data_IF_554876852255
#
_entry.id   IF_554876852255
#
_cell.length_a   1.000
_cell.length_b   1.000
_cell.length_c   1.000
_cell.angle_alpha   90.00
_cell.angle_beta   90.00
_cell.angle_gamma   90.00
#
_symmetry.space_group_name_H-M   'P 1'
#
loop_
_entity.id
_entity.type
_entity.pdbx_description
1 polymer ?
#
# COMPACT_ATOMS: atom_id res chain seq x y z
N UNK A 1 19.56 21.19 21.67
CA UNK A 1 20.57 21.85 20.89
C UNK A 1 19.79 21.19 19.16
N UNK A 2 19.69 22.18 18.38
CA UNK A 2 18.68 21.60 17.27
C UNK A 2 20.55 20.81 16.55
N UNK A 3 20.56 20.32 15.87
CA UNK A 3 21.57 19.00 14.88
C UNK A 3 21.34 20.11 13.57
N UNK A 4 22.73 21.10 13.54
CA UNK A 4 22.61 21.73 12.06
C UNK A 4 21.99 21.24 11.04
N UNK A 5 21.42 22.05 10.83
CA UNK A 5 19.99 21.62 9.34
C UNK A 5 21.75 21.06 8.24
N UNK A 6 21.44 20.54 7.64
CA UNK A 6 22.83 20.17 6.79
C UNK A 6 21.57 20.38 5.21
N UNK A 7 22.08 21.37 5.14
CA UNK A 7 21.59 22.45 3.76
C UNK A 7 21.20 21.21 2.52
N UNK A 8 20.28 20.99 2.13
CA UNK A 8 20.14 19.36 1.22
C UNK A 8 19.66 20.35 -0.07
N UNK A 9 20.61 19.76 -1.43
CA UNK A 9 19.99 20.83 -2.71
C UNK A 9 18.74 20.04 -3.08
N UNK A 10 18.59 18.47 -3.36
CA UNK A 10 17.74 18.52 -3.94
C UNK A 10 17.09 17.21 -3.11
N UNK A 11 15.55 16.81 -2.77
CA UNK A 11 14.99 15.95 -2.08
C UNK A 11 13.82 15.22 -2.63
N UNK A 12 13.94 14.00 -2.78
CA UNK A 12 12.56 13.71 -3.31
C UNK A 12 11.71 12.90 -2.30
N UNK A 13 10.37 13.43 -2.60
CA UNK A 13 8.91 13.18 -1.51
C UNK A 13 8.36 12.21 -2.33
N UNK A 14 8.16 10.92 -1.42
CA UNK A 14 7.10 10.23 -1.87
C UNK A 14 5.23 10.98 -1.70
N UNK A 15 4.99 11.12 -2.92
CA UNK A 15 3.90 11.93 -2.49
C UNK A 15 2.59 11.58 -2.85
N UNK A 16 1.29 11.47 -2.16
CA UNK A 16 0.03 10.20 -2.25
C UNK A 16 -0.59 11.91 -3.10
N UNK A 17 -0.91 12.74 -2.75
CA UNK A 17 -1.40 14.67 -3.02
C UNK A 17 -2.28 14.42 -1.82
N UNK A 18 -2.14 13.44 -0.85
CA UNK A 18 -3.20 13.94 0.54
C UNK A 18 -2.91 14.88 1.02
N UNK A 19 -2.85 14.98 2.59
CA UNK A 19 -2.70 16.42 3.52
C UNK A 19 -1.73 16.69 3.86
N UNK A 20 -0.97 15.21 4.23
CA UNK A 20 0.58 15.17 4.81
C UNK A 20 1.28 15.37 3.70
N UNK A 21 1.52 14.40 2.63
CA UNK A 21 2.82 14.79 1.84
C UNK A 21 2.19 16.02 1.12
N UNK A 22 1.28 16.61 0.68
CA UNK A 22 1.30 18.47 0.34
C UNK A 22 1.50 19.24 1.43
N UNK A 23 1.18 19.22 2.53
CA UNK A 23 1.69 20.05 3.67
C UNK A 23 3.88 19.98 3.55
N UNK A 24 4.00 18.53 3.62
CA UNK A 24 5.71 18.67 3.37
C UNK A 24 6.27 19.35 2.18
N UNK A 25 6.11 19.41 1.00
CA UNK A 25 6.54 20.07 0.00
C UNK A 25 6.96 22.08 0.67
N UNK A 26 6.24 22.81 1.28
CA UNK A 26 6.84 23.72 1.80
C UNK A 26 7.34 23.74 2.97
N UNK A 27 7.06 23.09 3.55
CA UNK A 27 8.13 22.39 5.31
C UNK A 27 9.22 22.16 4.54
N UNK A 28 10.25 20.86 3.48
CA UNK A 28 11.14 21.18 3.10
C UNK A 28 11.94 21.77 2.40
N UNK A 29 11.18 22.99 1.95
CA UNK A 29 11.69 24.17 1.36
C UNK A 29 12.04 25.28 2.34
N UNK A 30 11.17 25.37 3.31
CA UNK A 30 11.47 26.49 3.91
C UNK A 30 12.55 26.06 5.52
N UNK A 31 12.65 24.41 5.22
CA UNK A 31 13.72 23.45 6.85
C UNK A 31 15.31 23.68 6.11
N UNK A 32 14.72 23.14 4.74
CA UNK A 32 16.18 22.68 4.39
C UNK A 32 16.60 23.47 3.06
N UNK A 33 15.90 24.40 2.58
CA UNK A 33 16.06 25.41 1.48
C UNK A 33 16.52 24.68 0.22
N UNK A 34 15.61 23.48 0.00
CA UNK A 34 15.75 22.50 -1.55
C UNK A 34 14.57 22.33 -2.40
N UNK A 35 15.07 21.56 -3.54
CA UNK A 35 14.28 21.42 -4.35
C UNK A 35 13.52 20.14 -3.96
N UNK A 36 12.18 19.98 -4.16
CA UNK A 36 11.54 19.17 -4.15
C UNK A 36 11.06 18.29 -5.36
N UNK A 37 11.32 17.09 -5.41
CA UNK A 37 10.84 16.17 -6.81
C UNK A 37 9.55 15.47 -6.27
N UNK A 38 8.46 15.25 -6.11
CA UNK A 38 7.15 14.88 -6.10
C UNK A 38 7.14 13.82 -6.63
N UNK A 39 6.97 12.67 -6.15
CA UNK A 39 6.81 11.11 -6.67
C UNK A 39 5.67 10.98 -6.66
N UNK A 40 4.65 9.70 -7.52
CA UNK A 40 3.79 9.18 -7.03
C UNK A 40 3.89 8.24 -8.23
N UNK A 41 3.61 7.27 -7.11
CA UNK A 41 3.62 5.50 -8.00
C UNK A 41 2.58 4.90 -8.25
N UNK A 42 2.42 4.99 -9.63
CA UNK A 42 0.86 4.19 -9.50
C UNK A 42 1.26 2.24 -9.59
N UNK A 43 0.28 2.53 -8.26
CA UNK A 43 0.32 0.90 -8.13
C UNK A 43 -1.04 0.36 -8.47
N UNK A 44 -2.04 1.06 -9.08
CA UNK A 44 -3.09 0.48 -9.62
C UNK A 44 -4.32 1.09 -8.37
N UNK A 45 -4.20 2.21 -7.60
CA UNK A 45 -5.14 3.07 -6.76
C UNK A 45 -6.38 3.19 -7.64
N UNK A 46 -6.28 3.59 -8.59
CA UNK A 46 -7.07 4.34 -9.74
C UNK A 46 -6.80 5.55 -10.18
N UNK A 47 -7.24 5.98 -11.47
CA UNK A 47 -7.06 7.38 -12.15
C UNK A 47 -7.45 8.04 -11.71
N UNK A 48 -8.67 8.38 -11.15
CA UNK A 48 -9.12 9.34 -10.10
C UNK A 48 -8.20 9.38 -8.60
N UNK A 49 -7.58 9.12 -8.23
CA UNK A 49 -6.36 9.41 -7.29
C UNK A 49 -4.92 9.64 -7.82
N UNK A 50 -4.81 9.59 -9.12
CA UNK A 50 -3.55 10.17 -9.64
C UNK A 50 -3.53 11.25 -10.19
N UNK A 51 -5.17 11.70 -10.62
CA UNK A 51 -5.69 13.05 -11.37
C UNK A 51 -5.12 14.08 -10.99
N UNK A 52 -4.71 15.11 -11.88
CA UNK A 52 -4.24 16.85 -11.04
C UNK A 52 -3.44 16.51 -9.84
N UNK A 53 -2.28 15.36 -10.06
CA UNK A 53 -1.47 15.24 -8.45
C UNK A 53 -0.26 16.55 -9.12
N UNK A 54 0.42 16.43 -10.70
CA UNK A 54 1.23 17.23 -11.26
C UNK A 54 0.83 18.61 -10.96
N UNK A 55 -0.54 18.89 -10.90
CA UNK A 55 -0.63 20.51 -11.21
C UNK A 55 -0.64 20.70 -9.33
N UNK A 56 -1.34 20.30 -8.52
CA UNK A 56 -1.35 20.25 -6.93
C UNK A 56 -0.15 20.28 -6.80
N UNK A 57 0.89 19.20 -7.02
CA UNK A 57 2.40 19.39 -6.73
C UNK A 57 3.22 20.63 -7.39
N UNK A 58 2.71 21.50 -8.24
CA UNK A 58 3.30 22.43 -8.78
C UNK A 58 3.25 23.58 -7.87
N UNK A 59 1.37 23.77 -7.78
CA UNK A 59 1.07 25.01 -7.02
C UNK A 59 1.44 24.79 -5.37
N UNK A 60 1.59 23.87 -5.21
CA UNK A 60 2.40 23.96 -3.45
C UNK A 60 3.62 23.65 -3.36
N UNK A 61 4.68 23.94 -4.72
CA UNK A 61 5.50 24.64 -5.10
C UNK A 61 7.08 23.60 -5.14
N UNK A 62 6.45 22.29 -5.49
CA UNK A 62 7.36 21.39 -5.98
C UNK A 62 8.36 21.54 -7.07
N UNK A 63 9.36 21.81 -7.19
CA UNK A 63 9.95 21.66 -8.86
C UNK A 63 10.11 20.80 -9.56
N UNK A 64 9.91 19.37 -9.29
CA UNK A 64 9.19 18.43 -10.40
C UNK A 64 8.09 17.28 -9.88
N UNK A 65 7.35 16.93 -10.47
CA UNK A 65 6.33 16.08 -10.70
C UNK A 65 6.81 14.90 -11.39
N UNK A 66 7.27 13.42 -10.91
CA UNK A 66 7.48 12.10 -11.68
C UNK A 66 5.87 11.26 -11.22
N UNK A 67 5.20 10.97 -12.18
CA UNK A 67 4.54 9.69 -11.87
C UNK A 67 4.92 8.40 -12.33
N UNK A 68 5.32 7.40 -11.71
CA UNK A 68 5.75 6.08 -12.06
C UNK A 68 5.05 5.20 -12.29
N UNK A 69 4.62 4.26 -13.60
CA UNK A 69 3.70 3.11 -13.57
C UNK A 69 4.12 1.79 -12.89
N UNK A 70 4.03 1.26 -11.55
CA UNK A 70 4.40 0.04 -11.01
C UNK A 70 3.80 -1.15 -11.35
N UNK A 71 2.61 -1.21 -11.55
CA UNK A 71 1.82 -2.26 -11.58
C UNK A 71 2.35 -3.65 -12.06
N UNK A 72 3.12 -3.38 -13.60
CA UNK A 72 3.33 -4.60 -13.86
C UNK A 72 4.46 -5.17 -13.18
N UNK A 73 5.29 -4.40 -12.23
CA UNK A 73 6.38 -5.20 -11.23
C UNK A 73 5.94 -5.68 -9.96
N UNK A 74 4.85 -4.62 -9.59
CA UNK A 74 4.03 -4.77 -8.24
C UNK A 74 3.18 -6.25 -8.56
N UNK A 75 2.37 -6.37 -9.56
CA UNK A 75 1.78 -7.56 -9.83
C UNK A 75 2.79 -8.82 -9.94
N UNK A 76 3.44 -8.59 -10.51
CA UNK A 76 4.53 -9.88 -11.04
C UNK A 76 5.32 -9.96 -9.98
N UNK A 77 6.34 -9.50 -9.69
CA UNK A 77 7.44 -9.90 -8.90
C UNK A 77 6.89 -9.51 -7.25
N UNK A 78 5.88 -8.54 -6.84
CA UNK A 78 5.41 -8.87 -5.82
C UNK A 78 4.50 -9.95 -5.10
N UNK A 79 2.84 -9.56 -5.89
CA UNK A 79 1.73 -10.03 -5.97
C UNK A 79 1.61 -11.42 -5.80
N UNK A 80 2.06 -11.93 -7.43
CA UNK A 80 2.65 -13.38 -7.92
C UNK A 80 3.44 -14.15 -6.84
N UNK A 81 4.67 -13.25 -6.65
CA UNK A 81 5.41 -14.04 -5.68
C UNK A 81 5.24 -14.76 -4.22
N UNK A 82 3.97 -13.69 -3.39
CA UNK A 82 3.24 -13.54 -2.22
C UNK A 82 2.23 -15.14 -2.75
N UNK A 83 1.55 -15.19 -3.62
CA UNK A 83 0.78 -16.19 -3.60
C UNK A 83 1.42 -17.34 -3.82
N UNK A 84 3.03 -17.62 -4.89
CA UNK A 84 3.64 -18.78 -4.85
C UNK A 84 4.11 -19.12 -3.05
N UNK A 85 4.14 -17.77 -2.55
CA UNK A 85 4.66 -18.44 -1.07
C UNK A 85 3.52 -18.70 -0.02
N UNK A 86 2.07 -18.61 -0.14
CA UNK A 86 1.35 -18.91 0.20
C UNK A 86 1.53 -17.44 1.67
N UNK A 87 1.95 -16.38 1.22
CA UNK A 87 2.36 -15.20 2.06
C UNK A 87 1.33 -14.84 2.79
N UNK A 88 0.67 -15.26 3.95
CA UNK A 88 -0.45 -14.43 4.83
C UNK A 88 0.41 -14.12 5.99
N UNK A 89 -0.36 -12.91 6.58
CA UNK A 89 -0.52 -12.30 7.81
C UNK A 89 -1.74 -12.65 8.99
N UNK A 90 -0.64 -13.11 10.36
CA UNK A 90 -2.30 -13.68 11.23
C UNK A 90 -2.77 -14.69 10.37
N UNK A 91 -2.42 -15.29 9.51
CA UNK A 91 -3.43 -16.27 8.38
C UNK A 91 -4.69 -15.68 7.94
N UNK A 92 -5.01 -14.60 7.69
CA UNK A 92 -6.00 -13.95 7.28
C UNK A 92 -4.94 -12.90 5.93
N UNK A 93 -4.68 -11.43 6.62
CA UNK A 93 -3.78 -10.64 5.75
C UNK A 93 -3.47 -10.84 4.33
N UNK A 94 -3.44 -10.59 3.25
CA UNK A 94 -3.13 -11.02 2.15
C UNK A 94 -2.12 -9.60 2.12
N UNK A 95 -1.51 -8.86 2.96
CA UNK A 95 -0.56 -8.31 2.97
C UNK A 95 -0.54 -6.86 1.61
N UNK A 96 -1.95 -6.41 1.18
CA UNK A 96 -1.58 -5.39 0.11
C UNK A 96 -0.98 -4.57 0.18
N UNK A 97 -1.02 -3.45 1.41
CA UNK A 97 0.18 -2.79 1.97
C UNK A 97 1.16 -2.89 1.72
N UNK A 98 1.71 -3.95 2.41
CA UNK A 98 3.15 -4.50 2.85
C UNK A 98 3.40 -4.78 1.54
N UNK A 99 2.81 -4.81 0.73
CA UNK A 99 3.85 -5.85 -1.12
C UNK A 99 3.87 -4.32 -1.49
N UNK A 100 3.41 -3.82 -1.50
CA UNK A 100 3.50 -2.47 -2.29
C UNK A 100 4.32 -1.55 -1.70
N UNK A 101 4.76 -0.83 -0.62
CA UNK A 101 5.29 0.01 -0.08
C UNK A 101 6.89 -0.18 -0.36
N UNK A 102 7.40 -1.54 -0.26
CA UNK A 102 9.10 -2.07 -1.18
C UNK A 102 8.86 -1.39 -2.55
N UNK A 103 8.10 -1.83 -3.37
CA UNK A 103 8.36 -1.05 -4.85
C UNK A 103 8.20 0.55 -4.80
N UNK A 104 7.17 0.78 -4.57
CA UNK A 104 7.13 2.67 -4.03
C UNK A 104 8.86 2.87 -3.73
N UNK A 105 9.09 2.30 -2.84
CA UNK A 105 10.56 2.74 -1.90
C UNK A 105 11.84 2.37 -2.64
N UNK A 106 11.44 1.26 -3.65
CA UNK A 106 12.55 1.33 -5.12
C UNK A 106 12.14 2.12 -5.83
N UNK A 107 11.41 2.58 -6.23
CA UNK A 107 11.55 3.55 -7.34
C UNK A 107 11.65 5.05 -6.96
N UNK A 108 11.38 5.17 -5.74
CA UNK A 108 11.82 6.48 -5.04
C UNK A 108 13.87 6.80 -4.76
N UNK A 109 14.24 5.36 -5.26
CA UNK A 109 15.94 5.16 -4.58
C UNK A 109 16.28 5.59 -5.83
N UNK A 110 15.39 4.20 -7.08
CA UNK A 110 15.99 4.63 -8.20
C UNK A 110 15.77 5.95 -9.11
N UNK A 111 14.73 6.74 -8.77
CA UNK A 111 14.82 8.44 -9.04
C UNK A 111 15.71 9.58 -8.70
N UNK A 112 15.59 9.21 -6.98
CA UNK A 112 16.66 9.85 -6.37
C UNK A 112 18.19 9.94 -6.88
N UNK A 113 18.83 8.51 -7.51
CA UNK A 113 19.84 8.29 -8.07
C UNK A 113 20.03 8.80 -9.19
N UNK A 114 19.29 8.88 -10.25
CA UNK A 114 18.61 9.38 -11.43
C UNK A 114 19.15 10.69 -11.50
N UNK A 115 18.28 11.92 -10.42
CA UNK A 115 18.49 12.96 -10.35
C UNK A 115 19.26 13.65 -9.51
N UNK A 116 20.46 12.75 -8.96
CA UNK A 116 21.28 13.02 -7.85
C UNK A 116 20.92 13.67 -6.94
N UNK A 117 19.62 13.13 -6.18
CA UNK A 117 18.98 13.97 -4.89
C UNK A 117 19.62 13.55 -3.75
N UNK A 118 19.59 14.09 -2.53
CA UNK A 118 20.83 14.39 -1.49
C UNK A 118 19.58 13.11 -0.53
N UNK A 119 18.41 13.51 -0.54
CA UNK A 119 17.44 12.64 0.68
C UNK A 119 16.34 12.24 0.27
N UNK A 120 15.62 11.36 0.47
CA UNK A 120 14.04 10.88 0.50
C UNK A 120 13.22 11.02 1.22
N UNK A 121 12.15 11.60 1.26
CA UNK A 121 11.60 12.30 2.14
C UNK A 121 9.98 11.12 1.93
N UNK A 122 9.57 10.75 3.18
CA UNK A 122 8.10 9.99 3.43
C UNK A 122 7.38 11.03 4.26
N UNK A 123 5.66 10.99 4.07
CA UNK A 123 5.05 11.45 5.12
C UNK A 123 4.40 10.45 6.11
N UNK A 124 4.89 8.85 5.95
CA UNK A 124 4.59 8.13 6.96
C UNK A 124 4.37 8.91 8.51
N UNK A 125 3.38 8.90 9.75
CA UNK A 125 3.31 8.69 10.83
C UNK A 125 4.01 7.83 11.44
N UNK A 126 4.23 7.88 12.89
CA UNK A 126 5.16 6.89 14.02
C UNK A 126 4.60 5.24 14.56
N UNK A 127 3.20 5.72 14.12
CA UNK A 127 2.07 5.31 14.53
C UNK A 127 1.40 4.03 13.90
N UNK A 128 2.01 3.82 12.48
CA UNK A 128 2.00 2.86 11.52
C UNK A 128 3.00 2.11 11.59
N UNK A 129 2.50 0.62 10.58
CA UNK A 129 3.70 -0.25 9.63
C UNK A 129 4.11 1.19 8.79
N UNK A 130 3.89 1.81 7.74
CA UNK A 130 4.48 1.99 6.49
C UNK A 130 5.59 3.08 6.73
N UNK A 131 6.14 3.26 8.04
CA UNK A 131 7.32 4.26 8.32
C UNK A 131 8.69 2.85 7.93
N UNK A 132 8.02 1.64 8.70
CA UNK A 132 9.22 0.73 9.35
C UNK A 132 9.43 0.52 7.35
N UNK A 133 8.43 -0.13 6.49
CA UNK A 133 8.25 -0.73 5.39
C UNK A 133 8.77 0.63 4.26
N UNK A 134 9.07 1.70 4.12
CA UNK A 134 9.49 2.66 3.34
C UNK A 134 11.14 2.64 4.24
N UNK A 135 11.77 2.81 5.14
CA UNK A 135 13.09 3.30 5.48
C UNK A 135 13.85 2.09 5.07
N UNK A 136 13.32 0.32 5.80
CA UNK A 136 13.71 -0.74 5.39
C UNK A 136 14.25 -1.17 4.17
N UNK A 137 12.84 -0.68 3.09
CA UNK A 137 13.47 -1.06 1.63
C UNK A 137 14.39 0.00 0.96
N UNK A 138 14.27 1.55 1.36
CA UNK A 138 15.48 2.20 1.18
C UNK A 138 16.42 2.18 1.54
N UNK A 139 16.78 1.35 2.83
CA UNK A 139 18.16 1.09 3.33
C UNK A 139 18.54 0.19 2.85
N UNK A 140 18.23 -1.02 2.01
CA UNK A 140 18.29 -2.17 1.02
C UNK A 140 18.64 -1.83 0.15
N UNK A 141 18.11 -0.81 -0.60
CA UNK A 141 18.45 -0.43 -1.99
C UNK A 141 19.51 0.25 -1.71
N UNK A 142 19.66 1.83 -1.19
CA UNK A 142 20.95 3.01 -1.17
C UNK A 142 21.29 3.26 0.39
N UNK A 143 21.69 2.24 0.88
CA UNK A 143 22.23 2.40 2.70
C UNK A 143 22.25 3.37 3.13
N UNK A 144 23.26 4.46 2.50
CA UNK A 144 23.52 5.89 2.58
C UNK A 144 23.15 6.90 2.56
N UNK A 145 21.82 6.56 1.65
CA UNK A 145 20.41 7.38 1.33
C UNK A 145 19.63 8.06 2.72
N UNK A 146 20.18 9.48 3.12
CA UNK A 146 19.77 10.20 4.39
C UNK A 146 17.94 9.92 4.00
N UNK A 147 17.12 9.60 4.96
CA UNK A 147 15.76 9.84 5.01
C UNK A 147 15.32 10.88 6.21
N UNK A 148 14.47 11.57 5.43
CA UNK A 148 13.49 12.83 6.47
C UNK A 148 12.47 12.30 6.40
N UNK A 149 11.64 12.44 7.68
CA UNK A 149 10.60 11.65 8.20
C UNK A 149 10.09 13.20 9.01
N UNK A 150 8.85 13.77 8.63
CA UNK A 150 8.47 14.90 9.03
C UNK A 150 7.82 15.06 10.31
N UNK A 151 7.13 13.50 10.25
CA UNK A 151 6.87 13.22 11.62
C UNK A 151 7.16 13.41 12.78
N UNK A 152 8.77 12.94 12.95
CA UNK A 152 9.42 12.98 13.69
C UNK A 152 10.06 14.52 13.71
N UNK A 153 10.44 15.31 12.94
CA UNK A 153 10.93 16.39 13.01
C UNK A 153 10.26 18.15 13.42
N UNK A 154 9.05 18.30 12.80
CA UNK A 154 8.48 19.31 13.07
C UNK A 154 7.11 19.58 13.91
N UNK A 155 7.08 20.63 14.64
CA UNK A 155 6.29 20.84 15.11
C UNK A 155 4.20 20.58 15.68
N UNK A 156 4.04 19.92 14.05
CA UNK A 156 2.70 19.91 14.18
C UNK A 156 2.22 18.33 14.54
N UNK A 157 1.43 18.33 15.58
CA UNK A 157 1.27 17.21 16.19
C UNK A 157 -0.33 16.56 15.79
N UNK A 158 -1.02 17.76 15.46
CA UNK A 158 -2.53 16.94 15.17
C UNK A 158 -2.73 17.54 13.31
N UNK A 159 -3.77 17.02 13.24
CA UNK A 159 -4.26 17.07 12.11
C UNK A 159 -4.91 18.04 11.98
N UNK A 160 -5.76 18.74 12.87
CA UNK A 160 -6.01 20.01 12.67
C UNK A 160 -4.96 21.21 12.33
N UNK A 161 -3.76 20.78 13.11
CA UNK A 161 -2.26 21.54 13.00
C UNK A 161 -2.35 21.73 11.79
N UNK A 162 -2.22 20.68 11.19
CA UNK A 162 -1.48 21.03 9.56
C UNK A 162 -2.65 21.13 8.96
N UNK A 163 -3.79 20.88 8.69
CA UNK A 163 -4.69 21.49 8.08
C UNK A 163 -4.22 23.40 8.19
N UNK A 164 -4.16 23.74 9.62
CA UNK A 164 -4.19 25.31 9.82
C UNK A 164 -2.89 25.98 8.50
N UNK A 165 -1.99 24.58 9.42
CA UNK A 165 -0.82 25.33 8.42
C UNK A 165 -0.55 25.01 6.44
N UNK A 166 -1.51 24.43 6.25
CA UNK A 166 -1.96 23.88 5.01
C UNK A 166 -2.55 25.47 4.62
N UNK A 167 -3.57 25.53 5.01
CA UNK A 167 -4.27 26.89 5.12
C UNK A 167 -3.70 28.41 4.95
N UNK A 168 -2.74 28.35 5.75
CA UNK A 168 -2.35 29.49 6.21
C UNK A 168 -1.19 29.74 4.80
N UNK A 169 -0.83 28.63 4.21
CA UNK A 169 0.09 28.77 2.78
C UNK A 169 -0.44 28.89 1.65
N UNK A 170 -2.19 28.91 1.57
CA UNK A 170 -2.93 28.77 0.37
C UNK A 170 -2.57 27.02 -0.22
N UNK A 171 -2.55 26.05 0.63
CA UNK A 171 -2.12 25.28 -0.12
C UNK A 171 -3.63 24.46 -0.66
N UNK A 172 -4.01 24.04 -1.77
CA UNK A 172 -5.56 23.49 -2.59
C UNK A 172 -5.88 21.81 -1.63
N UNK A 173 -6.69 21.96 -0.70
CA UNK A 173 -6.63 21.21 0.19
C UNK A 173 -8.43 20.78 -0.70
N UNK A 174 -8.59 19.64 -0.19
CA UNK A 174 -10.17 18.88 -0.56
C UNK A 174 -10.29 18.10 0.75
N UNK A 175 -10.56 19.60 1.68
CA UNK A 175 -10.67 19.02 2.88
C UNK A 175 -12.52 18.37 2.90
N UNK A 176 -12.33 17.16 3.14
CA UNK A 176 -13.64 16.60 3.53
C UNK A 176 -13.56 16.88 5.12
N UNK A 177 -14.05 17.68 5.96
CA UNK A 177 -14.05 17.12 7.44
C UNK A 177 -14.80 16.06 7.81
N UNK A 178 -15.37 15.74 7.15
CA UNK A 178 -16.54 14.65 7.01
C UNK A 178 -16.13 12.92 7.24
N UNK A 179 -15.92 12.45 8.14
CA UNK A 179 -15.92 10.82 8.68
C UNK A 179 -15.46 9.94 7.28
N UNK A 180 -14.26 9.90 6.57
CA UNK A 180 -14.01 8.94 6.18
C UNK A 180 -12.81 8.26 6.71
N UNK A 181 -13.36 6.99 6.43
CA UNK A 181 -12.33 5.55 6.71
C UNK A 181 -10.80 5.73 6.03
N UNK A 182 -9.89 5.60 6.88
CA UNK A 182 -8.77 6.13 6.10
C UNK A 182 -8.77 4.56 5.63
N UNK A 183 -8.16 4.69 4.23
CA UNK A 183 -8.17 3.95 3.00
C UNK A 183 -6.81 4.20 2.50
N UNK A 184 -6.15 2.77 1.88
CA UNK A 184 -5.36 2.65 1.17
C UNK A 184 -5.52 1.65 -0.16
N UNK A 185 -5.36 1.69 -1.36
CA UNK A 185 -6.12 0.96 -2.46
C UNK A 185 -4.48 0.81 -3.32
N UNK A 186 -4.71 -0.45 -3.51
CA UNK A 186 -3.87 -0.66 -5.08
C UNK A 186 -4.37 -1.85 -5.64
N UNK A 187 -3.68 -2.15 -6.50
CA UNK A 187 -4.69 -3.46 -7.78
C UNK A 187 -4.77 -4.39 -6.67
N UNK A 188 -3.87 -4.96 -5.79
CA UNK A 188 -4.28 -6.00 -5.09
C UNK A 188 -5.23 -6.07 -4.16
N UNK A 189 -5.06 -5.10 -3.42
CA UNK A 189 -6.33 -5.05 -2.18
C UNK A 189 -7.01 -3.30 -2.25
N UNK A 190 -7.89 -3.37 -1.25
CA UNK A 190 -8.20 -2.11 -0.63
C UNK A 190 -8.69 -2.84 1.06
N UNK A 191 -8.13 -1.27 1.76
CA UNK A 191 -8.21 -1.84 3.11
C UNK A 191 -8.68 0.07 3.74
N UNK A 192 -9.89 -0.59 4.95
CA UNK A 192 -10.54 0.57 5.59
C UNK A 192 -10.44 0.30 6.67
N UNK A 193 -10.05 1.73 7.75
CA UNK A 193 -9.35 1.31 8.78
C UNK A 193 -10.29 3.27 10.03
N UNK A 194 -10.17 2.50 10.49
CA UNK A 194 -10.67 3.82 11.64
C UNK A 194 -12.21 4.49 11.95
N UNK A 195 -12.39 5.40 12.67
CA UNK A 195 -14.06 5.46 12.90
C UNK A 195 -14.45 4.49 13.77
N UNK A 196 -15.80 3.78 13.28
CA UNK A 196 -16.21 2.82 13.89
C UNK A 196 -15.77 1.43 13.71
N UNK A 197 -14.74 0.90 13.14
CA UNK A 197 -13.92 0.16 13.61
C UNK A 197 -13.10 0.09 13.92
N UNK A 198 -12.56 1.14 14.76
CA UNK A 198 -11.82 1.29 16.19
C UNK A 198 -12.31 0.54 16.91
N UNK A 199 -13.77 0.05 17.24
CA UNK A 199 -14.25 -0.53 18.32
C UNK A 199 -14.24 -1.95 17.62
N UNK A 200 -14.16 -2.93 18.49
CA UNK A 200 -14.48 -4.39 17.93
C UNK A 200 -15.65 -5.11 18.20
N UNK A 201 -16.60 -4.47 18.99
CA UNK A 201 -17.96 -4.45 19.10
C UNK A 201 -18.61 -3.56 17.98
N UNK A 202 -18.52 -2.95 16.85
CA UNK A 202 -19.07 -2.85 15.78
C UNK A 202 -19.24 -3.49 14.62
N UNK A 203 -20.15 -3.67 14.38
CA UNK A 203 -20.24 -4.84 13.60
C UNK A 203 -20.23 -3.49 11.93
N UNK A 204 -19.10 -3.97 11.10
CA UNK A 204 -18.76 -3.27 10.12
C UNK A 204 -19.84 -3.34 8.97
N UNK A 205 -20.52 -2.08 8.54
CA UNK A 205 -20.90 -1.40 7.72
C UNK A 205 -20.47 -1.69 6.12
N UNK A 206 -20.59 -3.05 5.71
CA UNK A 206 -20.24 -3.37 4.41
C UNK A 206 -20.73 -3.25 3.14
N UNK A 207 -22.05 -2.46 3.13
CA UNK A 207 -22.69 -1.69 2.27
C UNK A 207 -22.32 -0.29 2.02
N UNK A 208 -21.70 0.41 2.98
CA UNK A 208 -20.88 1.63 2.73
C UNK A 208 -19.43 1.96 2.86
N UNK A 209 -18.87 0.73 3.13
CA UNK A 209 -17.42 0.54 2.67
C UNK A 209 -16.75 -0.09 1.65
N UNK A 210 -17.38 -1.37 0.83
CA UNK A 210 -16.98 -1.89 0.09
C UNK A 210 -17.24 -1.45 -0.71
N UNK A 211 -15.80 -1.00 -1.83
CA UNK A 211 -15.70 -0.56 -3.01
C UNK A 211 -14.82 -1.63 -4.40
N UNK A 212 -14.35 -2.54 -3.85
CA UNK A 212 -14.03 -3.89 -5.12
C UNK A 212 -14.94 -4.50 -4.87
N UNK A 213 -15.78 -4.94 -4.25
CA UNK A 213 -16.92 -5.35 -4.73
C UNK A 213 -18.40 -5.38 -3.65
N UNK A 214 -19.12 -6.34 -3.69
CA UNK A 214 -20.38 -6.66 -2.73
C UNK A 214 -20.27 -7.07 -1.74
N UNK A 215 -21.05 -7.29 -0.44
CA UNK A 215 -21.23 -7.71 0.88
C UNK A 215 -21.60 -9.75 0.19
N UNK A 216 -21.36 -10.56 1.03
CA UNK A 216 -21.72 -12.34 0.65
C UNK A 216 -23.15 -11.66 0.54
N UNK A 217 -24.34 -11.50 1.29
CA UNK A 217 -25.42 -11.13 1.16
C UNK A 217 -26.48 -10.89 -0.21
N UNK A 218 -25.58 -9.84 -0.54
CA UNK A 218 -25.52 -9.08 -2.27
C UNK A 218 -25.05 -10.14 -3.48
N UNK A 219 -24.53 -10.83 -3.32
CA UNK A 219 -23.62 -11.43 -3.99
C UNK A 219 -24.86 -12.29 -4.87
N UNK A 220 -24.59 -12.61 -6.00
CA UNK A 220 -25.34 -13.56 -7.21
C UNK A 220 -25.56 -15.13 -6.15
N UNK A 221 -27.00 -15.66 -6.10
CA UNK A 221 -27.16 -17.05 -5.82
C UNK A 221 -26.89 -18.29 -6.87
N UNK A 222 -26.49 -17.66 -8.01
CA UNK A 222 -25.67 -18.88 -9.13
C UNK A 222 -24.13 -18.69 -9.03
N UNK A 223 -23.72 -19.62 -8.63
CA UNK A 223 -22.11 -19.78 -8.39
C UNK A 223 -22.01 -19.59 -9.91
N UNK A 224 -20.39 -18.86 -10.01
CA UNK A 224 -19.44 -18.66 -11.32
C UNK A 224 -18.42 -19.05 -11.13
N UNK A 225 -18.22 -19.77 -12.34
CA UNK A 225 -17.32 -21.00 -12.52
C UNK A 225 -15.90 -19.90 -13.84
N UNK A 226 -14.84 -20.41 -13.06
CA UNK A 226 -13.65 -19.63 -13.72
C UNK A 226 -12.91 -20.87 -13.69
N UNK A 227 -12.21 -21.00 -14.62
CA UNK A 227 -10.83 -21.83 -15.03
C UNK A 227 -9.11 -20.90 -15.09
N UNK A 228 -8.76 -21.12 -14.03
CA UNK A 228 -7.40 -20.89 -14.20
C UNK A 228 -6.28 -21.46 -14.99
N UNK A 229 -5.36 -21.62 -15.74
CA UNK A 229 -4.14 -22.07 -16.41
C UNK A 229 -3.17 -21.71 -15.24
N UNK A 230 -2.32 -22.59 -14.98
CA UNK A 230 -1.12 -21.95 -13.74
C UNK A 230 -0.02 -22.28 -14.99
N UNK A 231 1.27 -21.64 -14.88
CA UNK A 231 2.81 -22.27 -15.93
C UNK A 231 3.58 -21.47 -14.25
N UNK A 232 4.32 -22.61 -13.70
CA UNK A 232 5.60 -22.41 -12.92
C UNK A 232 4.88 -21.59 -11.63
N UNK A 233 3.70 -22.11 -11.31
CA UNK A 233 3.15 -21.25 -10.08
C UNK A 233 2.06 -19.93 -10.66
N UNK A 234 2.14 -19.31 -11.56
CA UNK A 234 1.76 -18.37 -12.02
C UNK A 234 0.83 -18.22 -13.08
N UNK A 235 -0.53 -17.85 -12.90
CA UNK A 235 -1.62 -17.27 -13.83
C UNK A 235 -1.40 -16.81 -15.13
N UNK A 236 -1.59 -17.78 -15.50
CA UNK A 236 -1.15 -17.30 -17.32
C UNK A 236 -2.21 -17.31 -18.13
N UNK A 237 -3.58 -17.46 -17.97
CA UNK A 237 -4.68 -17.75 -18.56
C UNK A 237 -6.11 -18.13 -17.70
N UNK A 238 -7.22 -17.26 -18.09
CA UNK A 238 -8.72 -16.85 -17.63
C UNK A 238 -9.65 -17.67 -18.46
N UNK A 239 -10.39 -18.90 -18.40
CA UNK A 239 -11.17 -19.36 -19.35
C UNK A 239 -10.70 -19.72 -20.59
N UNK A 240 -9.30 -19.82 -20.71
CA UNK A 240 -8.64 -20.38 -21.83
C UNK A 240 -7.82 -19.05 -22.53
N UNK A 241 -8.40 -17.71 -22.05
CA UNK A 241 -7.60 -16.46 -22.73
C UNK A 241 -6.34 -16.78 -21.69
N UNK A 242 -5.04 -16.22 -22.24
CA UNK A 242 -4.23 -15.68 -21.68
C UNK A 242 -3.90 -14.81 -22.05
N UNK A 243 -3.58 -13.71 -21.04
CA UNK A 243 -3.32 -12.60 -20.42
C UNK A 243 -2.43 -11.93 -19.33
N UNK A 244 -1.80 -11.04 -19.60
CA UNK A 244 -0.94 -10.11 -19.06
C UNK A 244 -0.88 -10.01 -17.21
N UNK A 245 -0.16 -10.35 -16.39
CA UNK A 245 -0.48 -10.23 -14.94
C UNK A 245 -1.09 -9.14 -14.57
N UNK A 246 -1.24 -7.85 -14.82
CA UNK A 246 -1.84 -7.00 -14.63
C UNK A 246 -3.91 -6.75 -15.11
N UNK A 247 -3.64 -7.61 -16.07
CA UNK A 247 -5.04 -7.76 -16.79
C UNK A 247 -5.39 -8.73 -16.15
N UNK A 248 -5.09 -10.00 -15.85
CA UNK A 248 -5.25 -11.12 -14.82
C UNK A 248 -5.86 -10.56 -13.73
N UNK A 249 -4.83 -10.49 -12.64
CA UNK A 249 -5.24 -9.80 -11.93
C UNK A 249 -6.91 -8.78 -11.43
N UNK A 250 -6.90 -7.93 -12.35
CA UNK A 250 -7.76 -6.60 -12.44
C UNK A 250 -9.25 -7.30 -12.91
N UNK A 251 -9.29 -8.61 -14.24
CA UNK A 251 -10.67 -9.31 -14.30
C UNK A 251 -10.77 -10.52 -12.79
N UNK A 252 -9.97 -10.91 -12.30
CA UNK A 252 -10.40 -11.50 -11.20
C UNK A 252 -10.51 -10.50 -9.87
N UNK A 253 -10.14 -9.48 -9.53
CA UNK A 253 -10.62 -8.44 -8.86
C UNK A 253 -12.65 -8.31 -9.25
N UNK A 254 -12.55 -8.02 -10.27
CA UNK A 254 -14.12 -7.68 -10.73
C UNK A 254 -15.11 -9.21 -10.76
N UNK A 255 -14.42 -10.01 -11.19
CA UNK A 255 -15.32 -11.71 -10.92
C UNK A 255 -15.64 -12.03 -9.61
N UNK A 256 -14.03 -11.70 -8.38
CA UNK A 256 -14.46 -11.75 -7.09
C UNK A 256 -15.27 -11.04 -6.32
N UNK A 257 -14.75 -9.84 -6.70
CA UNK A 257 -15.74 -8.61 -6.36
C UNK A 257 -17.30 -8.55 -6.57
N UNK A 258 -17.78 -9.21 -7.36
CA UNK A 258 -18.87 -9.30 -7.73
C UNK A 258 -19.93 -10.47 -7.27
N UNK A 259 -18.75 -11.60 -6.95
CA UNK A 259 -19.33 -12.35 -6.59
C UNK A 259 -19.35 -12.86 -4.70
N UNK A 260 -19.10 -11.27 -4.28
CA UNK A 260 -18.68 -11.20 -2.60
C UNK A 260 -17.31 -11.64 -2.14
N UNK A 261 -16.64 -11.84 -2.68
CA UNK A 261 -15.53 -13.01 -2.47
C UNK A 261 -14.17 -11.68 -1.90
N UNK A 262 -13.55 -11.84 -0.95
CA UNK A 262 -12.26 -11.52 -0.71
C UNK A 262 -12.49 -10.79 0.39
N UNK A 263 -13.40 -10.70 1.16
CA UNK A 263 -12.92 -9.82 2.42
C UNK A 263 -12.78 -10.60 3.58
N UNK A 264 -11.72 -9.43 4.48
CA UNK A 264 -11.38 -9.66 5.57
C UNK A 264 -11.38 -9.26 6.57
N UNK A 265 -12.28 -8.86 7.78
CA UNK A 265 -12.28 -8.58 8.69
C UNK A 265 -11.51 -8.98 9.90
N UNK A 266 -10.19 -8.42 10.45
CA UNK A 266 -9.60 -9.22 10.98
C UNK A 266 -9.23 -7.37 11.95
N UNK A 267 -8.41 -8.00 13.54
CA UNK A 267 -7.31 -6.84 14.32
C UNK A 267 -6.20 -7.70 14.20
N UNK A 268 -5.25 -6.95 13.78
CA UNK A 268 -3.65 -7.02 13.14
C UNK A 268 -3.40 -6.74 14.17
N UNK A 269 -1.58 -7.59 14.58
CA UNK A 269 -1.14 -6.68 15.46
C UNK A 269 0.10 -6.24 14.23
N UNK A 270 0.02 -4.67 14.79
CA UNK A 270 1.34 -3.93 14.14
C UNK A 270 2.66 -4.13 15.08
N UNK A 271 3.73 -3.80 14.00
CA UNK A 271 5.21 -4.09 14.21
C UNK A 271 5.52 -3.32 15.59
N UNK A 272 5.06 -2.10 15.63
CA UNK A 272 5.18 -1.14 16.55
C UNK A 272 4.51 -0.81 18.14
N UNK A 273 3.78 -2.34 18.23
CA UNK A 273 2.82 -3.64 19.17
C UNK A 273 1.29 -2.88 19.46
N UNK A 274 1.36 -1.85 18.53
CA UNK A 274 -0.56 -1.57 18.52
C UNK A 274 -1.52 -2.70 17.98
N UNK A 275 -2.23 -2.89 18.10
CA UNK A 275 -3.32 -3.23 17.32
C UNK A 275 -4.34 -2.35 16.80
N UNK A 276 -4.87 -3.58 15.40
CA UNK A 276 -5.51 -2.21 14.72
C UNK A 276 -6.62 -2.85 13.93
N UNK A 277 -7.71 -2.52 13.77
CA UNK A 277 -8.64 -3.11 13.14
C UNK A 277 -9.08 -2.92 11.76
N UNK A 278 -8.89 -3.26 10.90
CA UNK A 278 -9.11 -3.11 9.62
C UNK A 278 -9.95 -4.44 8.92
N UNK A 279 -10.88 -3.29 7.71
CA UNK A 279 -11.73 -4.87 6.89
C UNK A 279 -10.99 -4.40 5.29
N UNK A 280 -10.50 -5.61 4.66
CA UNK A 280 -9.81 -5.49 3.56
C UNK A 280 -10.51 -6.24 2.51
N UNK A 281 -10.31 -5.76 1.49
CA UNK A 281 -10.94 -6.36 0.12
C UNK A 281 -9.50 -6.72 -0.78
N UNK A 282 -9.61 -7.72 -1.14
CA UNK A 282 -8.83 -8.67 -1.84
C UNK A 282 -9.18 -9.73 -2.61
N UNK A 283 -9.93 -9.55 -3.79
CA UNK A 283 -11.25 -10.06 -4.39
C UNK A 283 -10.38 -11.17 -5.32
N UNK A 284 -9.17 -10.99 -6.10
CA UNK A 284 -8.75 -11.85 -6.88
C UNK A 284 -7.43 -12.41 -6.09
N UNK A 285 -7.03 -11.76 -5.18
CA UNK A 285 -5.52 -12.24 -4.42
C UNK A 285 -6.77 -13.40 -3.92
N UNK A 286 -7.65 -13.42 -3.47
CA UNK A 286 -8.25 -14.41 -2.61
C UNK A 286 -8.49 -15.97 -3.58
N UNK A 287 -8.80 -15.57 -4.56
CA UNK A 287 -9.22 -16.50 -5.72
C UNK A 287 -7.91 -17.25 -6.19
N UNK A 288 -6.73 -16.25 -6.93
CA UNK A 288 -5.38 -16.49 -6.80
C UNK A 288 -4.60 -17.65 -5.50
N UNK A 289 -5.07 -17.47 -4.55
CA UNK A 289 -4.20 -18.26 -2.99
C UNK A 289 -5.23 -19.61 -3.11
N UNK A 290 -6.54 -19.65 -3.29
CA UNK A 290 -7.32 -20.33 -3.20
C UNK A 290 -7.35 -21.76 -4.33
N UNK A 291 -7.14 -20.66 -5.65
CA UNK A 291 -6.30 -21.84 -6.62
C UNK A 291 -5.37 -22.17 -6.76
N UNK A 292 -4.24 -21.95 -6.37
CA UNK A 292 -2.60 -22.22 -5.84
C UNK A 292 -2.77 -23.17 -5.07
N UNK A 293 -3.62 -23.20 -4.23
CA UNK A 293 -3.52 -23.90 -2.95
C UNK A 293 -4.48 -25.19 -3.43
N UNK A 294 -4.97 -25.57 -4.18
CA UNK A 294 -5.45 -26.85 -4.80
C UNK A 294 -4.62 -27.23 -5.40
N UNK A 295 -3.91 -26.54 -6.19
CA UNK A 295 -2.10 -27.17 -7.32
C UNK A 295 -1.70 -27.52 -6.59
N UNK A 296 -1.37 -27.23 -5.17
CA UNK A 296 -0.02 -27.35 -4.52
C UNK A 296 -0.65 -29.18 -3.72
N UNK A 297 -1.54 -29.15 -3.15
CA UNK A 297 -2.13 -30.52 -2.54
C UNK A 297 -2.20 -31.20 -3.51
N UNK A 298 -2.24 -31.04 -4.87
CA UNK A 298 -1.92 -32.45 -5.52
C UNK A 298 -0.58 -32.02 -6.82
N UNK A 299 0.55 -31.16 -6.34
CA UNK A 299 2.03 -31.32 -6.85
C UNK A 299 2.90 -31.13 -5.82
N UNK A 300 2.79 -30.95 -4.45
CA UNK A 300 3.96 -31.16 -3.46
C UNK A 300 3.92 -32.45 -2.73
N UNK A 301 4.88 -32.69 -2.24
CA UNK A 301 5.33 -33.50 -1.86
C UNK A 301 5.03 -33.81 -0.13
N UNK A 302 4.76 -35.14 0.46
CA UNK A 302 4.30 -35.11 2.04
C UNK A 302 4.95 -34.30 2.73
N UNK A 303 5.72 -34.31 2.76
CA UNK A 303 7.12 -33.64 4.08
C UNK A 303 7.42 -32.00 3.75
N UNK A 304 7.06 -31.76 2.80
CA UNK A 304 7.11 -30.16 2.30
C UNK A 304 6.01 -29.31 2.87
N UNK A 305 5.01 -29.65 2.72
CA UNK A 305 3.71 -28.77 3.66
C UNK A 305 4.18 -28.79 5.56
N UNK A 306 4.78 -30.36 5.77
CA UNK A 306 5.26 -30.14 7.38
C UNK A 306 6.07 -29.32 7.30
N UNK A 307 7.39 -29.44 6.46
CA UNK A 307 8.29 -28.52 7.10
C UNK A 307 7.80 -27.18 7.02
N UNK A 308 6.97 -26.62 5.95
CA UNK A 308 6.91 -25.32 5.56
C UNK A 308 5.90 -24.79 6.69
N UNK A 309 4.93 -25.60 7.86
CA UNK A 309 4.35 -25.52 8.91
C UNK A 309 4.71 -25.31 9.87
N UNK A 310 6.02 -26.06 10.16
CA UNK A 310 6.86 -25.70 11.39
C UNK A 310 8.06 -24.43 11.08
N UNK A 311 8.28 -24.12 9.77
CA UNK A 311 9.07 -23.22 9.66
C UNK A 311 8.24 -21.96 9.63
N UNK A 312 7.15 -21.44 9.46
CA UNK A 312 6.06 -20.75 10.01
C UNK A 312 5.69 -20.55 11.18
N UNK A 313 5.48 -21.46 12.39
CA UNK A 313 5.30 -22.04 13.59
C UNK A 313 6.62 -21.08 14.23
N UNK A 314 7.75 -21.31 13.92
CA UNK A 314 9.09 -21.37 14.49
C UNK A 314 9.24 -19.43 14.23
N UNK A 315 9.32 -19.03 13.07
CA UNK A 315 9.22 -17.46 12.97
C UNK A 315 8.19 -16.61 13.96
N UNK A 316 7.08 -16.87 14.03
CA UNK A 316 6.23 -16.37 15.26
C UNK A 316 6.62 -16.55 16.71
N UNK A 317 7.69 -17.32 16.59
CA UNK A 317 8.51 -17.55 18.25
C UNK A 317 9.67 -17.21 18.17
N UNK A 318 10.06 -16.02 16.81
CA UNK A 318 11.50 -15.80 17.03
C UNK A 318 11.22 -14.40 17.37
N UNK A 319 10.06 -14.12 17.21
CA UNK A 319 9.68 -12.42 17.20
C UNK A 319 8.52 -12.27 19.19
N UNK A 320 9.14 -13.11 19.47
CA UNK A 320 8.72 -12.84 21.64
C UNK A 320 10.63 -12.36 22.11
#
# INVERSE_FOLDING_TARGET
ERIPIIMKEKVVLAYSGGLDTTAIIPWLKENYGCEVIAVAADVGQGAGELDGLDEKAAKTGASKYICVDCKPEFVKDFCFEAVKANALYEGKYMLGTSLARPIIAKKLVDIALEEGADAICHGCTGKGNDQVRFELAIKAFAPDMPIIAPWREWDIKSREEEIEYAEARKIPLKINRETNYSKDKNLWHLSHEGLDLEDPANEPKYDEILEMGVSPEKAPDVPTYITLTFEKGEAVALNGEKLEPVEMLAKLNEIGGANGVGIADMVENRLVGMKSRGVYETPGGTILYAAHQNLEEITVDKETPVSYTHLRAHETELHL
#
